data_IF_608090554365
#
_entry.id   IF_608090554365
#
_cell.length_a   1.000
_cell.length_b   1.000
_cell.length_c   1.000
_cell.angle_alpha   90.00
_cell.angle_beta   90.00
_cell.angle_gamma   90.00
#
_symmetry.space_group_name_H-M   'P 1'
#
loop_
_entity.id
_entity.type
_entity.pdbx_description
1 polymer ?
#
# COMPACT_ATOMS: atom_id res chain seq x y z
N UNK A 1 14.70 -9.52 8.44
CA UNK A 1 13.66 -9.20 7.21
C UNK A 1 13.63 -8.83 6.17
N UNK A 2 13.57 -9.00 4.38
CA UNK A 2 14.09 -8.92 3.17
C UNK A 2 13.01 -8.04 2.28
N UNK A 3 13.94 -7.47 1.36
CA UNK A 3 13.38 -6.35 0.63
C UNK A 3 12.57 -7.28 -0.58
N UNK A 4 11.27 -7.11 -0.51
CA UNK A 4 10.72 -7.86 -1.57
C UNK A 4 9.65 -7.29 -2.52
N UNK A 5 10.21 -5.69 -2.43
CA UNK A 5 9.07 -5.04 -3.31
C UNK A 5 9.47 -3.14 -2.91
N UNK A 6 8.92 -2.48 -3.70
CA UNK A 6 8.42 -0.77 -2.97
C UNK A 6 7.17 -0.46 -3.23
N UNK A 7 6.79 0.65 -2.62
CA UNK A 7 5.75 1.14 -2.87
C UNK A 7 5.94 2.48 -3.26
N UNK A 8 4.96 2.94 -3.97
CA UNK A 8 4.75 4.75 -4.48
C UNK A 8 3.38 5.16 -3.98
N UNK A 9 3.29 6.54 -3.80
CA UNK A 9 1.86 6.96 -3.33
C UNK A 9 1.07 7.51 -4.84
N UNK A 10 -0.05 7.60 -5.16
CA UNK A 10 -1.23 7.84 -5.81
C UNK A 10 -1.76 6.45 -6.41
N UNK A 11 -2.86 6.57 -7.33
CA UNK A 11 -3.51 5.51 -7.86
C UNK A 11 -3.24 4.99 -9.10
N UNK A 12 -2.34 5.37 -10.31
CA UNK A 12 -1.85 4.72 -11.47
C UNK A 12 -0.70 4.59 -11.55
N UNK A 13 -0.28 3.50 -12.35
CA UNK A 13 1.27 3.27 -12.71
C UNK A 13 1.68 4.24 -13.76
N UNK A 14 2.91 5.11 -13.49
CA UNK A 14 3.35 6.31 -14.24
C UNK A 14 4.70 5.60 -15.10
N UNK A 15 5.02 6.05 -16.06
CA UNK A 15 6.44 6.26 -17.17
C UNK A 15 7.42 5.96 -16.17
N UNK A 16 7.42 6.32 -14.80
CA UNK A 16 8.64 6.62 -13.92
C UNK A 16 8.64 5.31 -13.19
N UNK A 17 7.06 4.39 -13.08
CA UNK A 17 7.41 3.22 -12.62
C UNK A 17 8.37 2.17 -13.15
N UNK A 18 8.76 2.19 -14.63
CA UNK A 18 9.43 1.09 -15.21
C UNK A 18 10.88 1.67 -14.74
N UNK A 19 11.54 2.27 -14.36
CA UNK A 19 12.88 2.98 -14.37
C UNK A 19 13.47 2.32 -13.06
N UNK A 20 12.25 2.76 -11.76
CA UNK A 20 12.71 2.56 -10.40
C UNK A 20 12.30 0.77 -10.35
N UNK A 21 11.54 0.54 -11.44
CA UNK A 21 11.57 -1.00 -10.87
C UNK A 21 12.72 -1.98 -11.95
N UNK A 22 13.00 -1.24 -12.36
CA UNK A 22 14.36 -1.86 -12.80
C UNK A 22 15.53 -1.52 -12.18
N UNK A 23 15.59 -0.74 -11.49
CA UNK A 23 16.41 -1.04 -10.26
C UNK A 23 16.38 -2.14 -9.00
N UNK A 24 14.83 -1.70 -9.03
CA UNK A 24 14.58 -3.03 -7.51
C UNK A 24 14.78 -4.59 -8.38
N UNK A 25 14.58 -4.29 -9.73
CA UNK A 25 14.73 -6.19 -9.83
C UNK A 25 16.23 -6.37 -10.07
N UNK A 26 17.10 -5.10 -10.31
CA UNK A 26 18.48 -5.64 -10.05
C UNK A 26 18.93 -6.42 -9.14
N UNK A 27 18.70 -5.20 -8.10
CA UNK A 27 18.99 -5.22 -6.47
C UNK A 27 18.28 -6.63 -5.82
N UNK A 28 17.11 -6.83 -6.07
CA UNK A 28 16.69 -7.83 -5.42
C UNK A 28 17.15 -9.15 -6.25
N UNK A 29 17.13 -9.11 -7.34
CA UNK A 29 17.79 -10.61 -8.47
C UNK A 29 16.29 -11.01 -8.25
N UNK A 30 15.00 -10.73 -8.06
CA UNK A 30 13.99 -11.47 -7.98
C UNK A 30 13.24 -10.38 -8.50
N UNK A 31 11.51 -10.83 -9.55
CA UNK A 31 10.75 -9.82 -9.51
C UNK A 31 10.00 -9.11 -8.21
N UNK A 32 10.40 -7.76 -8.23
CA UNK A 32 9.97 -7.07 -7.16
C UNK A 32 7.93 -6.80 -7.43
N UNK A 33 7.35 -6.65 -6.04
CA UNK A 33 6.27 -6.11 -5.93
C UNK A 33 6.13 -4.77 -5.99
N UNK A 34 5.29 -4.39 -6.67
CA UNK A 34 4.92 -2.95 -6.87
C UNK A 34 3.73 -2.33 -6.32
N UNK A 35 3.74 -1.63 -4.87
CA UNK A 35 2.49 -1.14 -4.20
C UNK A 35 2.22 0.02 -4.54
N UNK A 36 0.81 0.46 -4.76
CA UNK A 36 0.26 1.87 -4.89
C UNK A 36 -0.97 2.08 -3.96
N UNK A 37 -0.17 3.12 -3.11
CA UNK A 37 -0.78 3.22 -2.16
C UNK A 37 -1.63 4.69 -2.07
N UNK A 38 -3.11 5.35 -1.85
CA UNK A 38 -3.76 6.35 -2.85
C UNK A 38 -4.09 7.02 -1.06
N UNK A 39 -3.16 8.14 -0.73
CA UNK A 39 -3.12 8.57 0.31
C UNK A 39 -4.39 10.08 0.54
N UNK A 40 -4.85 9.89 -1.12
CA UNK A 40 -6.08 11.03 -1.12
C UNK A 40 -7.10 11.03 0.15
N UNK A 41 -7.24 9.47 0.27
CA UNK A 41 -8.19 9.29 2.08
C UNK A 41 -9.25 9.77 0.83
N UNK A 42 -10.24 9.82 0.01
CA UNK A 42 -11.16 10.03 -0.79
C UNK A 42 -12.35 8.97 -0.56
N UNK A 43 -13.63 10.07 0.22
CA UNK A 43 -14.67 8.24 0.90
C UNK A 43 -14.47 8.13 1.97
N UNK A 44 -13.10 8.39 2.72
CA UNK A 44 -12.61 7.41 4.07
C UNK A 44 -11.75 6.40 3.92
N UNK A 45 -11.58 5.81 2.43
CA UNK A 45 -10.68 4.69 1.53
C UNK A 45 -9.88 4.67 1.39
N UNK A 46 -8.80 3.94 1.74
CA UNK A 46 -7.09 3.28 1.95
C UNK A 46 -6.92 2.66 0.87
N UNK A 47 -7.07 3.29 0.15
CA UNK A 47 -6.82 2.40 -1.46
C UNK A 47 -5.76 1.70 -1.69
N UNK A 48 -5.70 0.30 -1.57
CA UNK A 48 -3.95 0.05 -2.06
C UNK A 48 -4.34 -1.21 -3.00
N UNK A 49 -3.26 -0.94 -4.25
CA UNK A 49 -3.18 -1.73 -5.18
C UNK A 49 -1.39 -2.08 -4.96
N UNK A 50 -1.60 -3.82 -5.62
CA UNK A 50 -0.15 -4.57 -5.92
C UNK A 50 -0.44 -4.51 -7.15
N UNK A 51 1.08 -4.85 -7.50
CA UNK A 51 1.25 -5.03 -9.16
C UNK A 51 2.82 -6.40 -9.22
N UNK A 52 2.48 -7.47 -9.44
CA UNK A 52 4.09 -8.31 -9.72
C UNK A 52 4.02 -8.03 -11.21
N UNK A 53 5.41 -8.03 -11.43
CA UNK A 53 5.95 -7.73 -12.21
C UNK A 53 6.66 -8.87 -13.42
N UNK A 54 6.25 -8.85 -14.79
CA UNK A 54 7.26 -9.46 -15.58
C UNK A 54 7.81 -8.99 -16.27
N UNK A 55 9.33 -9.78 -16.40
CA UNK A 55 10.19 -9.15 -17.84
C UNK A 55 9.58 -9.66 -19.20
N UNK A 56 9.35 -8.33 -20.08
CA UNK A 56 8.86 -8.91 -21.34
C UNK A 56 9.92 -9.39 -21.79
N UNK A 57 10.68 -10.14 -22.19
CA UNK A 57 11.32 -10.79 -23.60
C UNK A 57 10.99 -11.24 -25.34
N UNK A 58 11.45 -10.65 -25.81
CA UNK A 58 11.25 -11.20 -26.99
C UNK A 58 12.15 -13.08 -26.99
N UNK A 59 12.30 -13.50 -28.78
CA UNK A 59 12.82 -14.67 -29.08
C UNK A 59 14.54 -14.52 -28.75
N UNK A 60 14.90 -13.50 -28.36
CA UNK A 60 16.08 -13.11 -27.75
C UNK A 60 16.18 -12.77 -26.28
N UNK A 61 16.67 -13.54 -25.66
CA UNK A 61 16.70 -13.48 -23.93
C UNK A 61 17.69 -12.09 -23.44
N UNK A 62 18.60 -11.78 -23.89
CA UNK A 62 19.24 -10.52 -24.11
C UNK A 62 18.71 -8.99 -24.11
N UNK A 63 17.80 -9.03 -24.82
CA UNK A 63 16.77 -7.57 -24.76
C UNK A 63 15.39 -7.86 -24.39
N UNK A 64 15.46 -7.18 -23.10
CA UNK A 64 14.11 -6.91 -22.19
C UNK A 64 13.67 -5.64 -23.04
N UNK A 65 11.98 -5.83 -23.34
CA UNK A 65 11.16 -4.52 -23.79
C UNK A 65 10.98 -4.18 -22.91
N UNK A 66 10.86 -4.26 -21.40
CA UNK A 66 10.51 -3.58 -20.63
C UNK A 66 9.56 -4.92 -19.38
N UNK A 67 8.87 -4.30 -18.62
CA UNK A 67 8.40 -5.06 -17.38
C UNK A 67 6.96 -4.60 -17.78
N UNK A 68 5.85 -5.91 -17.73
CA UNK A 68 4.50 -5.67 -17.28
C UNK A 68 3.80 -6.06 -16.33
N UNK A 69 2.95 -4.90 -15.65
CA UNK A 69 2.61 -4.82 -14.52
C UNK A 69 1.24 -5.54 -14.36
N UNK A 70 1.29 -6.84 -13.69
CA UNK A 70 -0.32 -7.41 -13.45
C UNK A 70 -0.91 -7.17 -12.50
N UNK A 71 -1.74 -6.61 -12.15
CA UNK A 71 -2.60 -6.42 -10.49
C UNK A 71 -2.88 -7.56 -9.82
N UNK A 72 -2.57 -8.02 -8.73
CA UNK A 72 -3.19 -8.75 -7.69
C UNK A 72 -3.62 -8.61 -6.57
N UNK A 73 -4.44 -9.49 -6.55
CA UNK A 73 -5.26 -9.45 -5.58
C UNK A 73 -4.82 -9.45 -3.88
N UNK A 74 -5.11 -8.05 -2.85
CA UNK A 74 -4.84 -7.87 -1.65
C UNK A 74 -5.07 -8.78 -0.36
N UNK A 75 -4.75 -9.50 0.02
CA UNK A 75 -5.25 -10.08 1.58
C UNK A 75 -4.89 -8.79 2.82
N UNK A 76 -5.21 -8.31 3.93
CA UNK A 76 -4.64 -7.49 4.68
C UNK A 76 -4.54 -8.26 5.82
N UNK A 77 -3.26 -9.14 6.33
CA UNK A 77 -3.10 -9.74 7.67
C UNK A 77 -2.59 -9.03 9.11
N UNK A 78 -2.91 -9.61 9.82
CA UNK A 78 -2.24 -8.18 11.04
C UNK A 78 -1.85 -9.45 11.94
N UNK A 79 -0.86 -9.31 12.84
CA UNK A 79 -0.72 -10.22 14.08
C UNK A 79 -0.93 -9.59 15.42
N UNK A 80 -0.76 -10.68 16.47
CA UNK A 80 -1.85 -10.50 17.61
C UNK A 80 -1.55 -9.52 18.50
N UNK A 81 -0.24 -8.81 18.20
CA UNK A 81 0.24 -7.61 18.71
C UNK A 81 0.09 -6.59 18.32
N UNK A 82 -0.11 -6.44 16.67
CA UNK A 82 -0.47 -5.22 16.23
C UNK A 82 -2.06 -4.76 16.13
N UNK A 83 -2.73 -6.11 16.17
CA UNK A 83 -4.34 -6.10 16.78
C UNK A 83 -4.23 -5.40 18.10
N UNK A 84 -3.98 -6.15 19.22
CA UNK A 84 -3.82 -5.49 20.60
C UNK A 84 -4.00 -4.12 20.16
N UNK A 85 -2.77 -3.37 19.60
CA UNK A 85 -2.39 -2.10 19.44
C UNK A 85 -3.51 -1.49 18.72
N UNK A 86 -3.93 -1.67 17.60
CA UNK A 86 -4.41 -1.21 17.09
C UNK A 86 -5.94 -0.76 17.59
N UNK A 87 -6.41 -2.17 18.49
CA UNK A 87 -7.44 -2.33 19.36
C UNK A 87 -7.39 -1.35 20.35
N UNK A 88 -6.91 -0.64 20.67
CA UNK A 88 -6.18 0.38 21.77
C UNK A 88 -6.27 1.95 21.05
N UNK A 89 -5.90 2.05 20.11
CA UNK A 89 -5.80 2.93 19.56
C UNK A 89 -7.20 3.52 18.65
N UNK A 90 -7.61 2.48 18.25
CA UNK A 90 -9.50 2.96 18.06
C UNK A 90 -10.22 3.20 19.03
N UNK A 91 -10.25 2.36 20.73
CA UNK A 91 -11.09 2.68 21.48
C UNK A 91 -10.72 3.98 21.95
N UNK A 92 -9.32 4.22 21.97
CA UNK A 92 -9.77 5.85 23.08
C UNK A 92 -9.92 7.02 21.86
N UNK A 93 -9.50 6.88 20.42
CA UNK A 93 -10.92 7.62 19.60
C UNK A 93 -12.41 7.94 19.64
N UNK A 94 -13.05 6.22 20.26
CA UNK A 94 -14.19 6.26 20.58
C UNK A 94 -14.18 6.83 21.91
N UNK A 95 -13.89 6.61 23.00
CA UNK A 95 -13.68 7.65 24.29
C UNK A 95 -13.54 8.93 23.45
N UNK A 96 -12.72 9.49 23.25
CA UNK A 96 -12.54 11.29 23.40
C UNK A 96 -13.91 11.58 22.55
N UNK A 97 -14.25 11.03 21.44
CA UNK A 97 -15.74 11.42 20.96
C UNK A 97 -16.79 11.01 21.59
N UNK A 98 -16.94 10.00 22.48
CA UNK A 98 -17.84 10.02 23.76
C UNK A 98 -18.17 11.15 24.88
N UNK A 99 -16.71 11.83 25.61
CA UNK A 99 -16.59 12.87 26.20
C UNK A 99 -16.82 14.41 25.37
N UNK A 100 -16.46 14.20 24.60
CA UNK A 100 -16.68 15.61 23.83
C UNK A 100 -18.32 16.00 23.42
N UNK A 101 -19.15 14.84 22.86
CA UNK A 101 -20.27 14.26 22.86
C UNK A 101 -21.19 14.99 23.74
N UNK A 102 -20.92 14.48 25.54
CA UNK A 102 -21.19 14.61 26.60
C UNK A 102 -20.67 15.80 26.90
N UNK A 103 -19.78 16.43 26.61
CA UNK A 103 -19.30 17.94 27.31
C UNK A 103 -20.05 19.09 26.29
N UNK A 104 -20.08 18.87 24.96
CA UNK A 104 -21.02 19.62 23.65
C UNK A 104 -22.73 19.71 24.68
N UNK A 105 -23.08 18.55 24.58
CA UNK A 105 -24.89 18.15 25.37
C UNK A 105 -24.99 18.70 26.64
N UNK A 106 -23.84 19.49 27.37
CA UNK A 106 -23.63 19.94 28.98
C UNK A 106 -23.80 21.58 28.36
N UNK A 107 -23.76 22.02 27.63
CA UNK A 107 -23.48 23.32 27.08
C UNK A 107 -24.39 24.48 26.58
N UNK A 108 -25.49 22.96 26.27
CA UNK A 108 -26.66 23.26 25.20
C UNK A 108 -27.95 23.83 26.32
N UNK A 109 -28.10 23.29 27.45
CA UNK A 109 -28.65 23.39 28.92
C UNK A 109 -28.17 25.25 29.47
#
# INVERSE_FOLDING_TARGET
>A
EMIVGWYATGGIINDYSVGIHDFYWREMQAPPVHMLVDTGLTNNNLSIRAFMSSSLSFSNPEVSLGFQFKDVQLEFMSNKPEQTALSRLANEQNEENMVQEADNLKKSF
#
